data_IF_432418559775
#
_entry.id   IF_432418559775
#
_cell.length_a   1.000
_cell.length_b   1.000
_cell.length_c   1.000
_cell.angle_alpha   90.00
_cell.angle_beta   90.00
_cell.angle_gamma   90.00
#
_symmetry.space_group_name_H-M   'P 1'
#
loop_
_entity.id
_entity.type
_entity.pdbx_description
1 polymer ?
#
# COMPACT_ATOMS: atom_id res chain seq x y z
N UNK A 1 -3.88 -61.71 -72.27
CA UNK A 1 -3.84 -60.54 -71.77
C UNK A 1 -2.48 -60.41 -71.98
N UNK A 2 -2.02 -59.21 -73.33
CA UNK A 2 -0.75 -58.48 -73.62
C UNK A 2 0.08 -58.70 -72.43
N UNK A 3 1.40 -58.99 -72.51
CA UNK A 3 2.06 -58.24 -71.44
C UNK A 3 2.18 -56.95 -71.37
N UNK A 4 2.17 -56.01 -72.15
CA UNK A 4 1.86 -54.65 -71.92
C UNK A 4 0.84 -54.55 -70.80
N UNK A 5 0.00 -54.33 -70.76
CA UNK A 5 -1.37 -54.44 -70.34
C UNK A 5 -0.92 -54.31 -68.31
N UNK A 6 -0.14 -55.57 -68.33
CA UNK A 6 0.65 -56.22 -67.02
C UNK A 6 1.33 -54.86 -66.30
N UNK A 7 2.20 -54.15 -67.70
CA UNK A 7 2.97 -53.78 -66.35
C UNK A 7 2.26 -52.29 -66.45
N UNK A 8 1.50 -51.84 -67.12
CA UNK A 8 0.40 -50.71 -66.79
C UNK A 8 0.07 -50.81 -65.76
N UNK A 9 -0.81 -51.78 -65.26
CA UNK A 9 -1.55 -52.37 -64.08
C UNK A 9 -0.27 -51.92 -62.42
N UNK A 10 0.27 -52.92 -63.08
CA UNK A 10 2.04 -52.77 -61.68
C UNK A 10 2.27 -50.98 -61.80
N UNK A 11 2.33 -50.72 -62.60
CA UNK A 11 3.04 -48.96 -62.51
C UNK A 11 2.20 -48.07 -61.77
N UNK A 12 0.36 -48.57 -62.25
CA UNK A 12 -0.64 -47.45 -61.76
C UNK A 12 -0.76 -47.81 -59.80
N UNK A 13 -0.60 -49.39 -59.87
CA UNK A 13 -0.81 -49.45 -58.47
C UNK A 13 0.58 -49.03 -57.46
N UNK A 14 1.78 -48.75 -58.30
CA UNK A 14 3.03 -48.28 -57.49
C UNK A 14 2.90 -46.77 -57.25
N UNK A 15 2.19 -46.09 -58.37
CA UNK A 15 2.08 -44.77 -58.50
C UNK A 15 1.00 -44.30 -57.20
N UNK A 16 0.24 -45.25 -56.86
CA UNK A 16 -1.35 -45.20 -56.18
C UNK A 16 -0.64 -45.52 -55.10
N UNK A 17 0.38 -46.34 -54.79
CA UNK A 17 0.86 -46.43 -53.31
C UNK A 17 1.61 -45.61 -53.10
N UNK A 18 2.48 -45.38 -53.84
CA UNK A 18 3.67 -44.01 -53.45
C UNK A 18 2.82 -42.64 -53.51
N UNK A 19 1.62 -42.14 -53.91
CA UNK A 19 1.03 -41.20 -53.46
C UNK A 19 0.19 -40.85 -52.48
N UNK A 20 -0.50 -42.61 -52.14
CA UNK A 20 -1.05 -42.90 -50.85
C UNK A 20 -0.47 -42.33 -49.89
N UNK A 21 0.98 -42.78 -49.40
CA UNK A 21 2.19 -42.95 -48.51
C UNK A 21 2.13 -41.35 -48.26
N UNK A 22 2.41 -40.80 -48.90
CA UNK A 22 2.96 -39.35 -48.98
C UNK A 22 1.97 -38.50 -48.05
N UNK A 23 0.51 -38.84 -48.61
CA UNK A 23 -0.94 -38.32 -48.39
C UNK A 23 -0.67 -38.62 -46.86
N UNK A 24 -0.31 -39.73 -46.37
CA UNK A 24 -1.03 -40.31 -45.13
C UNK A 24 0.38 -39.73 -44.09
N UNK A 25 1.71 -39.66 -44.49
CA UNK A 25 2.59 -39.45 -43.77
C UNK A 25 2.34 -37.44 -43.35
N UNK A 26 2.04 -37.09 -44.39
CA UNK A 26 1.29 -34.84 -44.06
C UNK A 26 0.05 -35.25 -43.48
N UNK A 27 -0.87 -35.96 -43.52
CA UNK A 27 -1.77 -36.16 -42.55
C UNK A 27 -1.47 -36.65 -41.24
N UNK A 28 -0.46 -37.37 -41.08
CA UNK A 28 -0.50 -38.19 -39.39
C UNK A 28 0.92 -36.82 -38.97
N UNK A 29 1.51 -35.99 -39.99
CA UNK A 29 2.53 -35.02 -39.50
C UNK A 29 1.63 -33.44 -38.87
N UNK A 30 0.25 -33.61 -39.99
CA UNK A 30 -0.64 -32.22 -39.33
C UNK A 30 -1.61 -32.88 -38.08
N UNK A 31 -1.62 -33.88 -37.86
CA UNK A 31 -2.45 -34.52 -36.62
C UNK A 31 -0.96 -34.53 -35.40
N UNK A 32 -0.82 -34.37 -35.55
CA UNK A 32 1.23 -33.95 -34.37
C UNK A 32 1.17 -32.87 -34.21
N UNK A 33 1.30 -31.68 -35.22
CA UNK A 33 1.31 -30.15 -35.22
C UNK A 33 0.18 -29.83 -34.10
N UNK A 34 -1.04 -30.24 -34.92
CA UNK A 34 -2.43 -29.79 -34.28
C UNK A 34 -2.58 -30.08 -32.87
N UNK A 35 -2.07 -31.63 -32.58
CA UNK A 35 -1.78 -32.22 -31.15
C UNK A 35 -0.79 -31.02 -29.94
N UNK A 36 0.50 -30.95 -31.12
CA UNK A 36 1.22 -30.34 -30.20
C UNK A 36 0.52 -28.77 -30.20
N UNK A 37 0.58 -27.79 -31.21
CA UNK A 37 -0.59 -26.77 -30.90
C UNK A 37 -1.63 -26.51 -29.42
N UNK A 38 -2.36 -27.82 -29.93
CA UNK A 38 -3.23 -27.53 -28.56
C UNK A 38 -3.02 -28.08 -27.32
N UNK A 39 -1.83 -28.54 -27.03
CA UNK A 39 -0.86 -28.52 -25.45
C UNK A 39 -0.62 -27.32 -25.42
N UNK A 40 0.49 -26.18 -26.48
CA UNK A 40 0.85 -25.66 -25.82
C UNK A 40 -0.45 -24.21 -25.61
N UNK A 41 -1.55 -24.11 -26.41
CA UNK A 41 -2.85 -23.34 -26.21
C UNK A 41 -3.10 -23.60 -24.69
N UNK A 42 -3.27 -25.31 -24.56
CA UNK A 42 -3.83 -25.41 -22.92
C UNK A 42 -2.91 -24.59 -22.30
N UNK A 43 -1.63 -25.46 -21.98
CA UNK A 43 -0.82 -24.85 -20.70
C UNK A 43 -0.54 -23.57 -20.81
N UNK A 44 -0.40 -22.42 -22.09
CA UNK A 44 -0.44 -21.04 -22.32
C UNK A 44 -1.97 -20.39 -21.06
N UNK A 45 -3.07 -20.95 -21.99
CA UNK A 45 -4.49 -20.46 -21.12
C UNK A 45 -4.51 -20.50 -20.01
N UNK A 46 -3.89 -21.97 -19.35
CA UNK A 46 -3.58 -22.57 -18.25
C UNK A 46 -3.24 -21.30 -17.05
N UNK A 47 -1.60 -20.36 -17.30
CA UNK A 47 -1.02 -20.05 -17.04
C UNK A 47 -1.18 -18.51 -16.95
N UNK A 48 -2.13 -18.38 -18.05
CA UNK A 48 -3.05 -16.87 -18.09
C UNK A 48 -3.84 -16.89 -16.83
N UNK A 49 -4.69 -17.95 -16.84
CA UNK A 49 -5.45 -17.73 -16.15
C UNK A 49 -5.41 -17.78 -14.43
N UNK A 50 -3.94 -18.28 -14.22
CA UNK A 50 -3.53 -18.61 -13.23
C UNK A 50 -2.69 -17.24 -12.71
N UNK A 51 -2.47 -16.43 -14.06
CA UNK A 51 -1.78 -14.83 -13.43
C UNK A 51 -2.66 -13.90 -13.57
N UNK A 52 -3.86 -13.82 -14.27
CA UNK A 52 -4.83 -12.96 -14.11
C UNK A 52 -5.62 -13.52 -12.96
N UNK A 53 -5.84 -14.37 -12.32
CA UNK A 53 -6.33 -14.69 -10.36
C UNK A 53 -5.69 -14.43 -9.94
N UNK A 54 -4.49 -14.48 -9.56
CA UNK A 54 -3.26 -14.09 -8.61
C UNK A 54 -3.50 -12.57 -9.01
N UNK A 55 -3.36 -11.90 -10.10
CA UNK A 55 -3.16 -9.85 -10.29
C UNK A 55 -4.60 -9.49 -9.34
N UNK A 56 -6.01 -10.45 -9.83
CA UNK A 56 -6.89 -9.37 -9.77
C UNK A 56 -7.50 -9.93 -7.75
N UNK A 57 -6.58 -11.36 -7.35
CA UNK A 57 -6.93 -11.31 -5.95
C UNK A 57 -5.58 -10.36 -5.04
N UNK A 58 -4.89 -10.13 -5.61
CA UNK A 58 -4.06 -8.86 -5.36
C UNK A 58 -4.31 -7.22 -5.68
N UNK A 59 -4.89 -7.22 -6.55
CA UNK A 59 -5.70 -5.94 -6.58
C UNK A 59 -7.01 -5.64 -5.60
N UNK A 60 -7.93 -7.19 -5.53
CA UNK A 60 -8.45 -6.90 -4.78
C UNK A 60 -8.20 -6.48 -3.21
N UNK A 61 -6.71 -7.33 -2.93
CA UNK A 61 -6.50 -6.89 -1.00
C UNK A 61 -5.89 -5.80 -1.27
N UNK A 62 -5.31 -5.14 -2.10
CA UNK A 62 -4.58 -3.68 -2.12
C UNK A 62 -5.74 -2.55 -2.00
N UNK A 63 -6.91 -2.87 -2.84
CA UNK A 63 -8.06 -2.01 -2.58
C UNK A 63 -8.42 -2.05 -1.05
N UNK A 64 -8.84 -3.11 -0.67
CA UNK A 64 -9.36 -3.19 0.82
C UNK A 64 -8.41 -2.94 2.15
N UNK A 65 -7.26 -2.94 1.26
CA UNK A 65 -6.38 -2.13 2.55
C UNK A 65 -5.85 -1.08 2.43
N UNK A 66 -6.18 -0.13 1.31
CA UNK A 66 -6.42 1.17 1.01
C UNK A 66 -7.88 1.54 1.67
N UNK A 67 -8.48 1.17 1.46
CA UNK A 67 -10.04 1.60 1.98
C UNK A 67 -9.93 1.41 3.57
N UNK A 68 -9.35 0.53 4.10
CA UNK A 68 -9.01 0.39 5.58
C UNK A 68 -7.77 1.46 6.56
N UNK A 69 -7.32 1.75 5.51
CA UNK A 69 -6.47 2.70 5.86
C UNK A 69 -6.87 4.47 5.56
N UNK A 70 -7.75 4.61 4.82
CA UNK A 70 -8.51 5.53 4.39
C UNK A 70 -9.48 5.90 5.32
N UNK A 71 -10.09 4.27 5.86
CA UNK A 71 -11.07 4.96 7.13
C UNK A 71 -10.19 4.91 8.31
N UNK A 72 -9.42 4.30 8.80
CA UNK A 72 -8.66 4.56 10.09
C UNK A 72 -8.39 5.66 10.17
N UNK A 73 -8.08 6.64 8.91
CA UNK A 73 -7.52 7.88 8.55
C UNK A 73 -8.26 8.84 8.92
N UNK A 74 -9.37 8.41 7.98
CA UNK A 74 -10.55 9.61 8.51
C UNK A 74 -11.44 9.53 10.25
N UNK A 75 -11.32 8.44 10.69
CA UNK A 75 -11.51 8.37 12.30
C UNK A 75 -10.36 9.26 12.73
N UNK A 76 -9.47 9.09 12.90
CA UNK A 76 -8.54 9.77 13.26
C UNK A 76 -8.61 11.17 13.28
N UNK A 77 -8.22 11.21 12.46
CA UNK A 77 -8.75 13.13 11.45
C UNK A 77 -10.42 13.98 12.29
N UNK A 78 -10.99 12.90 12.21
CA UNK A 78 -12.56 13.39 13.36
C UNK A 78 -12.23 13.58 14.82
N UNK A 79 -11.27 12.90 15.30
CA UNK A 79 -11.34 12.34 16.86
C UNK A 79 -10.01 13.53 16.92
N UNK A 80 -8.83 13.55 16.27
CA UNK A 80 -8.18 14.86 16.28
C UNK A 80 -8.76 16.29 16.45
N UNK A 81 -9.73 16.39 15.34
CA UNK A 81 -10.49 17.61 15.02
C UNK A 81 -11.49 17.88 16.70
N UNK A 82 -12.55 16.73 16.78
CA UNK A 82 -13.12 16.84 18.06
C UNK A 82 -12.37 17.25 19.65
N UNK A 83 -10.96 16.76 19.99
CA UNK A 83 -10.16 16.78 20.86
C UNK A 83 -9.86 18.55 20.28
N UNK A 84 -9.27 19.06 19.08
CA UNK A 84 -8.82 20.41 19.35
C UNK A 84 -10.13 21.20 19.62
N UNK A 85 -11.14 21.20 18.98
CA UNK A 85 -12.13 22.15 19.30
C UNK A 85 -12.72 22.13 20.68
N UNK A 86 -12.37 20.59 21.49
CA UNK A 86 -12.55 20.81 23.18
C UNK A 86 -11.87 21.78 24.19
N UNK A 87 -10.23 21.52 23.03
CA UNK A 87 -9.34 22.51 23.82
C UNK A 87 -9.58 23.75 23.66
N UNK A 88 -9.82 23.88 22.38
CA UNK A 88 -10.42 25.57 21.95
C UNK A 88 -11.55 26.38 22.72
N UNK A 89 -12.72 25.40 22.82
CA UNK A 89 -13.59 25.54 23.78
C UNK A 89 -13.31 25.77 25.52
N UNK A 90 -12.68 24.80 25.86
CA UNK A 90 -11.81 25.28 27.27
C UNK A 90 -10.82 26.55 27.33
N UNK A 91 -9.99 26.94 26.34
CA UNK A 91 -9.21 28.01 25.98
C UNK A 91 -10.10 29.10 26.08
N UNK A 92 -10.87 29.39 25.38
CA UNK A 92 -12.30 30.23 24.83
C UNK A 92 -12.88 30.86 26.87
N UNK A 93 -13.06 29.67 27.48
CA UNK A 93 -13.83 29.30 28.71
C UNK A 93 -13.06 30.34 29.59
N UNK A 94 -11.59 29.64 29.24
CA UNK A 94 -10.79 30.15 30.67
C UNK A 94 -10.08 31.49 30.25
N UNK A 95 -10.13 32.31 29.11
CA UNK A 95 -10.08 33.64 28.85
C UNK A 95 -11.03 34.43 29.02
N UNK A 96 -12.09 34.14 29.13
CA UNK A 96 -13.56 34.90 29.80
C UNK A 96 -13.62 34.80 31.32
N UNK A 97 -12.97 33.93 31.94
CA UNK A 97 -12.63 33.68 33.27
C UNK A 97 -11.67 34.86 33.57
N UNK A 98 -10.45 34.43 33.08
CA UNK A 98 -9.46 35.59 33.17
C UNK A 98 -9.68 37.15 33.41
N UNK A 99 -10.89 37.68 31.90
CA UNK A 99 -11.06 38.68 31.79
C UNK A 99 -12.14 39.14 32.75
N UNK A 100 -13.16 38.18 33.46
CA UNK A 100 -13.73 38.70 34.87
C UNK A 100 -12.94 38.83 35.78
N UNK A 101 -12.01 38.12 36.08
CA UNK A 101 -10.81 38.16 37.67
C UNK A 101 -10.01 39.39 37.16
N UNK A 102 -10.15 40.08 35.72
CA UNK A 102 -8.98 41.27 35.50
C UNK A 102 -9.82 42.83 35.55
N UNK A 103 -11.52 42.11 36.17
CA UNK A 103 -12.50 43.38 36.20
C UNK A 103 -12.37 43.67 37.46
N UNK A 104 -11.99 43.05 38.26
CA UNK A 104 -12.39 42.80 39.72
C UNK A 104 -11.93 43.81 40.28
N UNK A 105 -12.15 44.76 40.61
CA UNK A 105 -11.28 46.43 40.98
C UNK A 105 -10.68 45.93 42.61
N UNK A 106 -10.94 45.09 43.59
CA UNK A 106 -10.24 44.80 44.96
C UNK A 106 -9.75 43.52 44.83
N UNK A 107 -9.01 42.86 44.76
CA UNK A 107 -9.06 41.35 44.37
C UNK A 107 -8.95 40.78 45.92
N UNK A 108 -8.29 41.17 46.81
CA UNK A 108 -7.97 40.95 47.88
C UNK A 108 -8.40 42.14 49.65
N UNK A 109 -8.96 41.44 50.47
CA UNK A 109 -8.74 42.18 51.90
C UNK A 109 -7.58 42.92 52.32
N UNK A 110 -7.29 44.08 52.68
CA UNK A 110 -6.15 44.64 53.07
C UNK A 110 -6.05 43.61 54.60
N UNK A 111 -4.59 43.64 54.83
CA UNK A 111 -4.29 43.15 55.91
C UNK A 111 -3.72 42.20 56.01
N UNK A 112 -2.95 40.42 56.66
CA UNK A 112 -2.50 39.31 56.51
C UNK A 112 -3.30 38.46 56.07
N UNK A 113 -4.63 38.52 56.10
CA UNK A 113 -5.04 37.52 55.49
C UNK A 113 -5.65 37.83 53.77
N UNK A 114 -5.46 38.85 53.26
CA UNK A 114 -4.98 38.74 51.75
C UNK A 114 -3.87 38.53 51.49
N UNK A 115 -2.17 39.20 52.28
CA UNK A 115 -1.58 38.58 52.05
C UNK A 115 -1.25 36.94 51.58
N UNK A 116 -1.67 36.63 52.70
CA UNK A 116 -2.45 34.99 53.09
C UNK A 116 -2.74 34.30 51.37
N UNK A 117 -3.92 34.86 51.07
CA UNK A 117 -5.01 34.73 49.80
C UNK A 117 -3.95 35.20 48.63
N UNK A 118 -3.04 36.15 48.42
CA UNK A 118 -2.36 36.21 47.24
C UNK A 118 -1.32 35.23 47.32
N UNK A 119 -0.23 34.76 47.88
CA UNK A 119 0.43 33.83 48.50
C UNK A 119 0.10 32.28 47.98
N UNK A 120 -1.09 32.27 48.77
CA UNK A 120 -1.80 30.87 48.64
C UNK A 120 -2.13 31.00 47.08
N UNK A 121 -2.95 31.62 46.46
CA UNK A 121 -2.79 31.42 44.46
C UNK A 121 -1.52 31.40 43.72
N UNK A 122 -0.48 32.57 44.47
CA UNK A 122 0.74 32.63 43.51
C UNK A 122 1.53 31.50 43.44
N UNK A 123 1.02 30.16 44.99
CA UNK A 123 1.54 29.43 44.73
C UNK A 123 1.02 28.08 43.43
N UNK A 124 -0.25 28.53 43.80
CA UNK A 124 -0.80 27.11 42.61
C UNK A 124 -0.91 27.95 41.62
N UNK A 125 -0.51 28.56 41.10
CA UNK A 125 -0.25 29.57 39.80
C UNK A 125 1.07 28.75 39.30
N UNK A 126 2.54 28.68 40.13
CA UNK A 126 3.38 28.24 39.83
C UNK A 126 3.30 27.04 39.33
N UNK A 127 2.28 26.20 40.54
CA UNK A 127 2.11 24.76 40.57
C UNK A 127 1.54 24.50 38.97
N UNK A 128 0.59 25.16 38.48
CA UNK A 128 0.17 25.02 37.15
C UNK A 128 0.78 25.52 36.38
N UNK A 129 2.06 26.17 36.17
CA UNK A 129 2.43 26.75 35.02
C UNK A 129 3.88 25.48 34.82
N UNK A 130 4.26 24.75 36.20
CA UNK A 130 5.25 23.83 36.46
C UNK A 130 4.68 22.60 35.23
N UNK A 131 3.54 21.87 35.76
CA UNK A 131 2.64 20.94 35.19
C UNK A 131 2.51 21.26 33.36
N UNK A 132 2.26 22.66 33.17
CA UNK A 132 1.86 22.82 32.01
C UNK A 132 3.50 22.74 31.18
N UNK A 133 4.56 23.32 31.92
CA UNK A 133 5.63 23.49 31.09
C UNK A 133 6.17 22.17 31.19
N UNK A 134 6.30 20.77 31.74
CA UNK A 134 6.14 19.52 31.44
C UNK A 134 5.95 19.14 31.07
N UNK A 135 4.10 19.26 30.30
CA UNK A 135 3.73 18.95 29.26
C UNK A 135 3.81 19.52 27.77
N UNK A 136 4.35 20.46 28.13
CA UNK A 136 5.04 20.84 26.56
C UNK A 136 6.54 20.29 26.51
N UNK A 137 7.35 20.03 27.25
CA UNK A 137 8.57 19.52 27.39
C UNK A 137 8.21 17.70 26.54
N UNK A 138 7.44 17.09 27.00
CA UNK A 138 6.53 15.86 27.04
C UNK A 138 6.29 15.64 25.54
N UNK A 139 5.37 16.88 25.21
CA UNK A 139 5.12 17.22 23.76
C UNK A 139 5.64 17.25 22.86
N UNK A 140 7.22 17.63 22.91
CA UNK A 140 8.42 18.31 22.47
C UNK A 140 9.16 17.06 21.89
N UNK A 141 9.18 15.69 23.14
CA UNK A 141 9.79 14.73 23.42
C UNK A 141 9.22 13.65 22.35
N UNK A 142 7.72 13.66 22.17
CA UNK A 142 7.23 12.71 21.61
C UNK A 142 7.06 13.26 20.05
N UNK A 143 7.32 14.90 19.86
CA UNK A 143 7.60 15.75 18.72
C UNK A 143 8.78 14.81 17.22
N UNK A 144 9.49 14.93 18.53
CA UNK A 144 10.98 14.34 17.96
C UNK A 144 11.07 12.93 17.84
N UNK A 145 10.25 12.18 18.72
CA UNK A 145 10.30 10.42 18.65
C UNK A 145 9.48 10.18 17.16
N UNK A 146 8.70 11.06 17.05
CA UNK A 146 7.92 10.74 15.64
C UNK A 146 8.26 11.24 14.57
N UNK A 147 9.46 12.13 14.62
CA UNK A 147 10.33 12.84 13.51
C UNK A 147 11.47 11.68 12.99
N UNK A 148 11.95 10.96 14.54
CA UNK A 148 13.13 9.84 13.90
C UNK A 148 12.08 9.03 13.43
N UNK A 149 10.79 8.57 14.01
CA UNK A 149 10.31 7.10 13.18
C UNK A 149 10.16 7.70 11.55
N UNK A 150 9.69 9.08 11.33
CA UNK A 150 9.41 9.19 10.06
C UNK A 150 10.81 8.90 9.00
N UNK A 151 12.11 9.71 9.71
CA UNK A 151 13.16 9.80 8.92
C UNK A 151 13.96 8.45 8.91
N UNK A 152 13.53 7.27 9.52
CA UNK A 152 13.78 5.89 10.03
C UNK A 152 13.17 5.26 7.96
N UNK A 153 11.49 5.45 8.40
CA UNK A 153 10.73 5.27 7.17
C UNK A 153 11.33 5.27 5.97
N UNK A 154 11.46 7.05 6.06
CA UNK A 154 12.04 7.38 5.11
C UNK A 154 13.37 6.86 4.34
N UNK A 155 14.08 6.66 5.03
CA UNK A 155 15.75 5.68 4.79
C UNK A 155 15.14 3.93 4.57
N UNK A 156 14.49 3.80 5.05
CA UNK A 156 13.78 2.45 4.47
C UNK A 156 13.31 2.17 3.29
N UNK A 157 12.48 3.15 3.36
CA UNK A 157 12.14 3.39 1.69
C UNK A 157 12.85 3.37 0.43
N UNK A 158 14.13 4.61 0.80
CA UNK A 158 14.90 4.34 -0.08
C UNK A 158 15.94 3.52 -0.16
N UNK A 159 16.40 2.48 1.16
CA UNK A 159 16.66 1.44 1.18
C UNK A 159 16.28 0.78 0.32
N UNK A 160 14.78 0.13 0.35
CA UNK A 160 14.01 -0.44 -0.48
C UNK A 160 14.19 -0.29 -1.90
N UNK A 161 14.03 0.45 -2.46
CA UNK A 161 14.02 1.47 -3.70
C UNK A 161 15.33 0.97 -4.24
N UNK A 162 16.30 1.43 -3.75
CA UNK A 162 17.63 1.22 -3.83
C UNK A 162 18.05 -0.15 -4.36
N UNK A 163 18.09 -0.86 -3.60
CA UNK A 163 18.11 -2.30 -3.55
C UNK A 163 17.41 -2.81 -5.21
N UNK A 164 15.95 -2.53 -4.76
CA UNK A 164 15.14 -2.81 -6.17
C UNK A 164 16.08 -2.26 -7.62
N UNK A 165 16.57 -1.44 -7.50
CA UNK A 165 17.72 -1.37 -8.68
C UNK A 165 18.72 -1.49 -8.79
N UNK A 166 19.14 -2.39 -7.72
CA UNK A 166 20.71 -2.94 -7.85
C UNK A 166 20.01 -4.84 -8.50
N UNK A 167 19.30 -4.81 -7.86
CA UNK A 167 19.03 -6.37 -8.16
C UNK A 167 18.25 -6.40 -10.02
N UNK A 168 18.27 -4.89 -10.41
CA UNK A 168 17.90 -5.09 -12.19
C UNK A 168 18.97 -5.74 -12.53
N UNK A 169 19.10 -7.06 -13.77
CA UNK A 169 20.26 -7.59 -14.37
C UNK A 169 20.02 -6.62 -15.57
N UNK A 170 21.29 -6.31 -15.97
CA UNK A 170 21.92 -5.46 -17.05
C UNK A 170 20.91 -5.77 -18.24
N UNK A 171 19.62 -5.76 -18.89
CA UNK A 171 18.99 -6.43 -20.10
C UNK A 171 19.41 -5.35 -20.72
N UNK A 172 20.85 -5.39 -21.38
CA UNK A 172 21.09 -4.65 -22.53
C UNK A 172 22.95 -5.23 -22.75
N UNK A 173 22.93 -5.66 -23.15
CA UNK A 173 24.45 -6.40 -23.57
C UNK A 173 24.47 -7.18 -24.26
N UNK A 174 23.92 -7.63 -25.26
CA UNK A 174 24.23 -8.45 -26.21
C UNK A 174 23.99 -8.27 -27.93
N UNK A 175 24.89 -7.65 -28.25
CA UNK A 175 25.49 -7.64 -30.01
C UNK A 175 25.12 -8.72 -30.63
#
# INVERSE_FOLDING_TARGET
MKPTARYLLVALVVAAAYWGFGLYQDHLIAQGDAQGADRVQKAWDAQERLRSQVTAAGNTLRQRNAEKVAHDQTQRAAASQAAADSAAASLRSLRAELARLKSRSNPYPGGDAGLAACAGEAAIARELFGESAEAFVDLAAEADQLRDQVAGLQQFAASVCHAGHALQPAVGAAD
#
